data_IF_611154872391
#
_entry.id   IF_611154872391
#
_cell.length_a   1.000
_cell.length_b   1.000
_cell.length_c   1.000
_cell.angle_alpha   90.00
_cell.angle_beta   90.00
_cell.angle_gamma   90.00
#
_symmetry.space_group_name_H-M   'P 1'
#
loop_
_entity.id
_entity.type
_entity.pdbx_description
1 polymer ?
#
# COMPACT_ATOMS: atom_id res chain seq x y z
N UNK A 1 -24.68 -21.27 -22.89
CA UNK A 1 -23.70 -20.16 -23.18
C UNK A 1 -22.75 -19.71 -22.13
N UNK A 2 -21.83 -19.93 -21.52
CA UNK A 2 -21.06 -19.06 -21.04
C UNK A 2 -20.98 -17.97 -21.14
N UNK A 3 -21.48 -16.95 -20.83
CA UNK A 3 -21.10 -15.52 -20.62
C UNK A 3 -20.28 -14.91 -19.67
N UNK A 4 -18.94 -15.22 -20.44
CA UNK A 4 -17.52 -14.67 -19.59
C UNK A 4 -17.45 -13.21 -20.37
N UNK A 5 -18.20 -12.37 -20.03
CA UNK A 5 -18.08 -10.67 -19.85
C UNK A 5 -16.73 -10.52 -19.38
N UNK A 6 -15.76 -10.27 -20.46
CA UNK A 6 -14.56 -9.55 -19.97
C UNK A 6 -15.05 -8.03 -19.51
N UNK A 7 -16.02 -7.80 -18.46
CA UNK A 7 -15.54 -6.88 -17.89
C UNK A 7 -14.41 -6.21 -17.41
N UNK A 8 -13.81 -5.55 -18.23
CA UNK A 8 -12.46 -4.88 -17.69
C UNK A 8 -12.58 -4.30 -16.13
N UNK A 9 -12.60 -4.87 -14.91
CA UNK A 9 -13.03 -4.51 -13.77
C UNK A 9 -12.07 -3.28 -13.74
N UNK A 10 -12.86 -2.26 -13.33
CA UNK A 10 -11.91 -1.08 -13.62
C UNK A 10 -11.44 -1.26 -12.07
N UNK A 11 -9.70 -1.37 -12.08
CA UNK A 11 -9.18 -1.36 -10.90
C UNK A 11 -8.50 0.24 -10.81
N UNK A 12 -8.84 0.10 -9.53
CA UNK A 12 -8.22 1.18 -8.69
C UNK A 12 -7.05 1.51 -8.84
N UNK A 13 -6.16 2.37 -9.27
CA UNK A 13 -5.05 2.72 -9.12
C UNK A 13 -4.64 2.92 -7.41
N UNK A 14 -3.58 2.45 -7.37
CA UNK A 14 -2.67 1.94 -6.07
C UNK A 14 -1.63 2.40 -6.14
N UNK A 15 -1.22 3.40 -5.21
CA UNK A 15 -0.04 4.35 -4.69
C UNK A 15 -0.09 4.98 -3.28
N UNK A 16 1.07 4.96 -2.29
CA UNK A 16 1.11 5.68 -1.34
C UNK A 16 2.60 6.18 -1.25
N UNK A 17 2.27 7.22 -0.25
CA UNK A 17 3.73 7.95 0.28
C UNK A 17 3.81 8.17 1.74
N UNK A 18 4.22 7.87 2.20
CA UNK A 18 4.22 8.13 3.66
C UNK A 18 5.69 7.78 4.29
N UNK A 19 5.76 8.96 5.55
CA UNK A 19 7.21 9.43 6.21
C UNK A 19 7.13 8.69 7.48
N UNK A 20 8.25 8.58 8.35
CA UNK A 20 8.50 8.06 9.70
C UNK A 20 7.96 9.23 10.83
N UNK A 21 6.80 9.05 11.80
CA UNK A 21 6.69 9.86 12.97
C UNK A 21 7.41 10.93 13.50
N UNK A 22 7.37 11.89 13.45
CA UNK A 22 8.47 13.10 14.37
C UNK A 22 9.39 12.28 15.44
N UNK A 23 8.50 11.35 16.38
CA UNK A 23 9.36 10.52 17.12
C UNK A 23 8.99 8.81 16.95
N UNK A 24 9.84 8.51 15.88
CA UNK A 24 9.64 7.10 15.36
C UNK A 24 10.43 6.02 16.53
N UNK A 25 9.34 5.07 16.24
CA UNK A 25 9.64 3.80 17.12
C UNK A 25 10.20 2.37 16.07
N UNK A 26 11.12 1.64 16.10
CA UNK A 26 11.36 0.33 15.91
C UNK A 26 11.80 -0.40 16.53
N UNK A 27 11.29 -1.77 16.56
CA UNK A 27 11.82 -2.69 17.14
C UNK A 27 12.62 -3.61 16.26
N UNK A 28 13.55 -4.62 16.43
CA UNK A 28 14.25 -5.60 16.05
C UNK A 28 12.85 -6.66 15.52
N UNK A 29 12.46 -7.44 14.28
CA UNK A 29 12.13 -7.97 13.82
C UNK A 29 10.75 -7.38 13.77
N UNK A 30 10.40 -6.20 14.14
CA UNK A 30 8.87 -5.55 13.35
C UNK A 30 8.71 -4.61 12.16
N UNK A 31 7.76 -4.56 11.67
CA UNK A 31 7.79 -3.76 10.82
C UNK A 31 8.10 -2.04 11.34
N UNK A 32 8.38 -1.46 10.21
CA UNK A 32 8.89 0.09 10.80
C UNK A 32 7.45 0.94 10.17
N UNK A 33 6.92 1.59 11.07
CA UNK A 33 5.65 2.49 10.52
C UNK A 33 5.63 3.22 10.02
N UNK A 34 5.62 3.70 9.04
CA UNK A 34 5.45 4.69 8.38
C UNK A 34 4.04 5.69 8.74
N UNK A 35 4.27 6.25 9.81
CA UNK A 35 2.09 6.59 10.13
C UNK A 35 2.05 7.76 9.52
N UNK A 36 2.79 8.89 9.34
CA UNK A 36 2.85 9.91 8.43
C UNK A 36 2.29 10.04 7.11
N UNK A 37 1.12 9.88 6.67
CA UNK A 37 0.56 9.60 5.20
C UNK A 37 0.26 10.74 4.70
N UNK A 38 1.06 11.04 3.67
CA UNK A 38 0.92 12.23 2.39
C UNK A 38 0.14 11.60 1.50
N UNK A 39 -0.07 10.15 0.86
CA UNK A 39 -1.73 10.17 0.39
C UNK A 39 -1.16 8.86 0.49
N UNK A 40 -2.63 7.63 -0.09
CA UNK A 40 -2.50 6.31 -0.38
C UNK A 40 -4.10 5.92 -0.98
N UNK A 41 -3.87 5.95 -2.30
CA UNK A 41 -4.85 5.78 -3.23
C UNK A 41 -4.92 4.50 -3.31
N UNK A 42 -5.98 4.22 -3.38
CA UNK A 42 -6.75 2.51 -3.46
C UNK A 42 -6.63 1.77 -1.66
N UNK A 43 -6.06 2.64 -1.03
CA UNK A 43 -6.35 2.61 0.57
C UNK A 43 -5.33 0.82 1.30
N UNK A 44 -4.41 1.14 0.28
CA UNK A 44 -3.59 -0.43 0.38
C UNK A 44 -2.66 -0.27 1.18
N UNK A 45 -2.48 0.58 1.86
CA UNK A 45 -1.07 0.86 2.96
C UNK A 45 -1.99 1.19 4.23
N UNK A 46 -1.97 -0.16 5.57
CA UNK A 46 -1.89 0.18 6.59
C UNK A 46 -0.69 0.66 7.36
N UNK A 47 -1.01 2.36 7.77
CA UNK A 47 -0.22 3.39 8.75
C UNK A 47 -0.16 3.11 9.81
N UNK A 48 -1.47 2.15 10.68
CA UNK A 48 -1.27 1.60 11.87
C UNK A 48 0.03 0.34 12.08
N UNK A 49 -0.05 -0.40 10.75
CA UNK A 49 0.92 -1.71 10.58
C UNK A 49 2.28 -1.33 9.89
N UNK A 50 2.57 -0.19 9.15
CA UNK A 50 3.40 -0.25 8.33
C UNK A 50 3.56 -1.53 7.10
N UNK A 51 2.29 -1.81 6.78
CA UNK A 51 2.38 -3.12 5.66
C UNK A 51 1.45 -2.09 4.46
N UNK A 52 1.68 -2.50 3.55
CA UNK A 52 1.20 -2.79 2.36
C UNK A 52 0.94 -3.85 1.62
N UNK A 53 -0.78 -3.74 1.85
CA UNK A 53 -1.25 -5.00 0.89
C UNK A 53 -1.45 -4.86 -0.19
N UNK A 54 -0.87 -5.30 -1.09
CA UNK A 54 -0.88 -5.85 -2.75
C UNK A 54 -2.27 -5.62 -3.14
N UNK A 55 -2.95 -5.18 -3.89
CA UNK A 55 -4.75 -4.97 -4.08
C UNK A 55 -5.12 -5.65 -5.17
N UNK A 56 -3.53 -5.89 -6.07
CA UNK A 56 -4.04 -6.63 -7.56
C UNK A 56 -2.85 -7.30 -7.97
N UNK A 57 -2.53 -8.71 -8.71
CA UNK A 57 -1.55 -9.37 -8.61
C UNK A 57 -0.85 -8.07 -10.24
N UNK A 58 0.46 -8.04 -10.26
CA UNK A 58 0.82 -7.32 -10.83
C UNK A 58 2.61 -6.57 -10.30
N UNK A 59 3.13 -5.98 -11.04
CA UNK A 59 4.81 -5.21 -10.66
C UNK A 59 4.37 -4.15 -9.95
N UNK A 60 5.32 -3.76 -8.51
CA UNK A 60 4.80 -2.56 -7.59
C UNK A 60 6.71 -2.35 -7.86
N UNK A 61 6.63 -0.78 -7.77
CA UNK A 61 7.94 -0.35 -7.49
C UNK A 61 7.67 0.33 -5.69
N UNK A 62 8.58 -0.09 -5.21
CA UNK A 62 8.92 0.90 -4.02
C UNK A 62 10.10 1.25 -3.66
N UNK A 63 10.19 2.81 -3.36
CA UNK A 63 11.44 3.67 -2.75
C UNK A 63 11.47 4.48 -1.29
N UNK A 64 12.68 4.04 -0.61
CA UNK A 64 12.83 5.12 0.29
C UNK A 64 13.47 5.62 0.34
N UNK A 65 13.97 6.55 1.41
CA UNK A 65 14.67 7.80 1.75
C UNK A 65 15.40 7.59 3.42
#
# INVERSE_FOLDING_TARGET
RVSSSAATERRTPAAFLAKLPANPRASANSPVVFSTVVFNIGNSYGPLLGVYTVPYAGVYQFSFQ
#
